data_IF_612985336839
#
_entry.id   IF_612985336839
#
_cell.length_a   1.000
_cell.length_b   1.000
_cell.length_c   1.000
_cell.angle_alpha   90.00
_cell.angle_beta   90.00
_cell.angle_gamma   90.00
#
_symmetry.space_group_name_H-M   'P 1'
#
loop_
_entity.id
_entity.type
_entity.pdbx_description
1 polymer ?
#
# COMPACT_ATOMS: atom_id res chain seq x y z
N UNK A 1 62.70 -57.72 62.32
CA UNK A 1 61.36 -57.02 62.53
C UNK A 1 61.20 -56.18 61.62
N UNK A 2 61.02 -55.99 60.21
CA UNK A 2 60.80 -55.20 59.51
C UNK A 2 59.53 -54.33 59.72
N UNK A 3 59.12 -53.05 59.61
CA UNK A 3 57.72 -52.74 59.76
C UNK A 3 57.88 -52.29 57.95
N UNK A 4 57.04 -52.00 57.03
CA UNK A 4 56.66 -51.63 55.77
C UNK A 4 55.74 -50.59 55.95
N UNK A 5 56.48 -49.11 56.17
CA UNK A 5 55.41 -47.99 55.26
C UNK A 5 55.17 -47.66 54.16
N UNK A 6 53.26 -48.17 53.44
CA UNK A 6 53.17 -48.18 52.29
C UNK A 6 52.28 -46.76 52.02
N UNK A 7 53.15 -45.40 51.30
CA UNK A 7 52.51 -44.45 51.34
C UNK A 7 51.70 -44.30 49.82
N UNK A 8 50.29 -44.24 50.32
CA UNK A 8 48.99 -43.75 49.41
C UNK A 8 48.72 -42.67 49.01
N UNK A 9 49.79 -42.38 47.69
CA UNK A 9 49.40 -40.98 47.25
C UNK A 9 47.98 -40.80 46.64
N UNK A 10 47.09 -39.47 46.80
CA UNK A 10 45.58 -39.70 46.90
C UNK A 10 46.27 -38.40 45.45
N UNK A 11 45.54 -38.76 44.47
CA UNK A 11 45.13 -38.22 43.34
C UNK A 11 44.23 -37.55 42.87
N UNK A 12 44.34 -36.36 43.35
CA UNK A 12 43.16 -35.30 43.16
C UNK A 12 42.86 -35.15 41.85
N UNK A 13 42.18 -35.50 41.27
CA UNK A 13 41.55 -35.23 39.58
C UNK A 13 41.10 -34.10 40.28
N UNK A 14 41.40 -32.83 39.44
CA UNK A 14 40.22 -31.06 38.85
C UNK A 14 39.47 -31.78 37.90
N UNK A 15 38.16 -32.21 38.35
CA UNK A 15 37.23 -31.75 36.89
C UNK A 15 37.10 -30.21 36.84
N UNK A 16 37.79 -30.01 35.74
CA UNK A 16 36.90 -28.53 35.25
C UNK A 16 35.41 -28.73 34.56
N UNK A 17 34.58 -28.75 34.75
CA UNK A 17 33.06 -28.11 34.61
C UNK A 17 33.32 -27.29 33.69
N UNK A 18 33.74 -27.42 31.78
CA UNK A 18 32.93 -26.82 30.83
C UNK A 18 31.63 -26.33 31.30
N UNK A 19 31.05 -25.32 31.50
CA UNK A 19 29.71 -24.40 31.77
C UNK A 19 29.70 -24.70 30.40
N UNK A 20 29.02 -25.13 29.36
CA UNK A 20 28.24 -24.92 28.06
C UNK A 20 27.02 -23.87 28.10
N UNK A 21 27.20 -22.68 28.78
CA UNK A 21 26.53 -21.56 28.30
C UNK A 21 25.58 -21.95 26.97
N UNK A 22 24.24 -22.60 26.91
CA UNK A 22 23.29 -22.69 26.02
C UNK A 22 23.30 -21.22 25.52
N UNK A 23 23.96 -20.92 24.47
CA UNK A 23 23.32 -19.99 23.69
C UNK A 23 22.08 -20.30 23.35
N UNK A 24 20.64 -19.01 24.10
CA UNK A 24 19.69 -19.59 23.30
C UNK A 24 19.76 -18.94 22.26
N UNK A 25 18.85 -19.33 20.99
CA UNK A 25 19.37 -18.72 19.70
C UNK A 25 18.47 -17.78 19.76
N UNK A 26 19.01 -16.33 19.60
CA UNK A 26 17.76 -15.03 19.54
C UNK A 26 16.68 -15.55 18.85
N UNK A 27 15.72 -15.12 18.67
CA UNK A 27 14.33 -15.06 18.40
C UNK A 27 13.54 -13.89 18.24
N UNK A 28 13.26 -13.42 16.80
CA UNK A 28 12.59 -12.20 16.09
C UNK A 28 11.42 -12.28 15.71
N UNK A 29 10.06 -12.30 16.74
CA UNK A 29 8.27 -12.46 16.36
C UNK A 29 8.10 -11.05 15.65
N UNK A 30 7.83 -11.76 14.54
CA UNK A 30 7.63 -10.90 12.77
C UNK A 30 5.81 -10.97 12.82
N UNK A 31 5.29 -9.86 13.29
CA UNK A 31 3.85 -9.90 13.15
C UNK A 31 3.61 -9.52 11.01
N UNK A 32 2.52 -10.42 10.43
CA UNK A 32 2.48 -9.85 8.89
C UNK A 32 0.67 -9.92 8.75
N UNK A 33 0.29 -9.18 7.99
CA UNK A 33 -0.97 -9.27 7.44
C UNK A 33 -1.02 -9.93 6.18
N UNK A 34 0.10 -10.44 5.70
CA UNK A 34 0.21 -11.79 4.60
C UNK A 34 -0.19 -13.29 4.98
N UNK A 35 -1.57 -13.39 4.95
CA UNK A 35 -2.25 -14.97 5.42
C UNK A 35 -2.47 -15.57 4.87
N UNK A 36 -2.13 -15.07 2.95
CA UNK A 36 -2.31 -16.10 1.81
C UNK A 36 -0.69 -16.63 2.14
N UNK A 37 -1.44 -18.39 2.14
CA UNK A 37 -0.07 -19.52 2.26
C UNK A 37 1.08 -18.65 1.16
N UNK A 38 0.63 -19.06 -0.17
CA UNK A 38 1.55 -18.77 -1.46
C UNK A 38 2.24 -17.01 -0.64
N UNK A 39 1.95 -16.18 -0.18
CA UNK A 39 2.74 -14.92 0.00
C UNK A 39 3.25 -15.25 1.51
N UNK A 40 2.47 -15.72 2.79
CA UNK A 40 3.37 -16.01 3.65
C UNK A 40 4.44 -17.21 3.55
N UNK A 41 4.54 -17.99 2.38
CA UNK A 41 5.67 -19.27 2.12
C UNK A 41 7.10 -17.95 1.82
N UNK A 42 6.95 -16.74 0.77
CA UNK A 42 7.95 -16.36 0.46
C UNK A 42 8.27 -15.29 1.90
N UNK A 43 7.29 -14.51 2.76
CA UNK A 43 8.08 -13.93 3.65
C UNK A 43 9.06 -15.39 5.13
N UNK A 44 8.47 -16.36 4.57
CA UNK A 44 9.32 -17.26 5.54
C UNK A 44 10.72 -17.51 4.62
N UNK A 45 10.58 -17.57 2.92
CA UNK A 45 12.17 -17.79 2.54
C UNK A 45 13.00 -16.52 2.71
N UNK A 46 12.20 -15.14 2.91
CA UNK A 46 13.21 -14.19 3.06
C UNK A 46 13.58 -14.06 4.78
N UNK A 47 12.74 -14.74 5.86
CA UNK A 47 13.06 -14.86 7.10
C UNK A 47 14.28 -16.13 7.15
N UNK A 48 14.24 -17.24 6.38
CA UNK A 48 15.30 -18.29 5.89
C UNK A 48 16.40 -17.55 5.82
N UNK A 49 16.29 -16.76 4.82
CA UNK A 49 17.69 -16.27 4.11
C UNK A 49 18.17 -15.21 5.29
N UNK A 50 17.49 -14.55 6.19
CA UNK A 50 18.61 -13.60 7.36
C UNK A 50 18.78 -14.87 8.02
N UNK A 51 17.94 -16.47 9.15
CA UNK A 51 18.81 -16.66 9.65
C UNK A 51 19.99 -17.49 9.18
N UNK A 52 19.62 -18.01 7.97
CA UNK A 52 21.24 -18.49 7.39
C UNK A 52 22.37 -17.78 7.30
N UNK A 53 22.17 -16.15 7.08
CA UNK A 53 23.02 -15.21 7.30
C UNK A 53 23.68 -15.19 8.86
N UNK A 54 22.57 -15.28 9.70
CA UNK A 54 22.74 -14.18 11.12
C UNK A 54 23.02 -15.27 11.93
N UNK A 55 22.04 -16.49 11.70
CA UNK A 55 21.98 -17.63 13.11
C UNK A 55 20.78 -17.08 14.01
N UNK A 56 20.22 -15.64 13.41
CA UNK A 56 19.32 -15.58 14.14
C UNK A 56 17.54 -16.02 13.36
N UNK A 57 16.85 -16.54 14.84
CA UNK A 57 15.68 -17.43 13.93
C UNK A 57 14.46 -16.02 13.74
N UNK A 58 14.19 -16.28 12.59
CA UNK A 58 12.90 -15.34 12.90
C UNK A 58 11.33 -16.41 12.51
N UNK A 59 10.24 -15.83 13.51
CA UNK A 59 9.22 -16.66 13.53
C UNK A 59 8.52 -15.68 12.83
N UNK A 60 7.73 -15.74 11.33
CA UNK A 60 6.75 -14.62 10.99
C UNK A 60 5.38 -15.40 11.38
N UNK A 61 4.79 -14.56 11.99
CA UNK A 61 3.63 -14.87 12.40
C UNK A 61 2.26 -13.96 11.76
N UNK A 62 1.16 -14.67 10.60
CA UNK A 62 0.53 -14.25 9.70
C UNK A 62 -0.97 -13.90 10.75
N UNK A 63 -1.45 -11.93 10.85
CA UNK A 63 -2.66 -11.93 11.56
C UNK A 63 -3.73 -11.18 10.51
N UNK A 64 -4.98 -11.66 10.95
CA UNK A 64 -5.84 -10.91 10.36
C UNK A 64 -5.87 -9.44 10.16
N UNK A 65 -5.93 -8.62 9.00
CA UNK A 65 -6.04 -7.20 8.91
C UNK A 65 -6.94 -6.50 9.88
N UNK A 66 -8.03 -7.19 9.20
CA UNK A 66 -9.36 -6.77 10.39
C UNK A 66 -9.05 -7.21 11.70
N UNK A 67 -8.11 -7.85 12.34
CA UNK A 67 -8.18 -8.12 13.51
C UNK A 67 -6.95 -7.55 14.15
N UNK A 68 -5.92 -6.65 13.01
CA UNK A 68 -4.67 -6.65 13.73
C UNK A 68 -4.59 -5.19 14.43
N UNK A 69 -5.37 -4.41 14.37
CA UNK A 69 -5.59 -2.95 15.78
C UNK A 69 -5.96 -3.51 17.03
N UNK A 70 -6.90 -4.56 17.04
CA UNK A 70 -7.55 -5.26 17.89
C UNK A 70 -6.50 -5.40 19.14
N UNK A 71 -5.47 -6.85 17.98
CA UNK A 71 -4.61 -7.51 18.56
C UNK A 71 -3.36 -6.78 18.88
N UNK A 72 -3.03 -6.04 18.49
CA UNK A 72 -1.71 -4.84 18.86
C UNK A 72 -2.01 -4.14 19.92
N UNK A 73 -3.13 -3.47 20.56
CA UNK A 73 -3.33 -3.15 21.86
C UNK A 73 -3.24 -3.99 22.81
N UNK A 74 -4.27 -5.57 23.04
CA UNK A 74 -4.08 -6.37 23.49
C UNK A 74 -3.10 -6.71 23.82
N UNK A 75 -1.67 -7.08 22.58
CA UNK A 75 -1.03 -7.36 23.11
C UNK A 75 0.45 -6.19 23.67
N UNK A 76 0.30 -5.06 23.52
CA UNK A 76 1.04 -3.97 24.21
C UNK A 76 0.11 -3.92 25.90
N UNK A 77 -0.98 -3.90 25.91
CA UNK A 77 -1.45 -4.00 26.95
C UNK A 77 -1.23 -5.16 28.21
N UNK A 78 -0.18 -6.38 27.64
CA UNK A 78 -0.38 -7.63 27.97
C UNK A 78 1.44 -7.63 28.38
N UNK A 79 2.04 -6.54 27.51
CA UNK A 79 3.68 -6.79 27.53
C UNK A 79 4.29 -7.97 26.73
N UNK A 80 3.42 -8.51 25.53
CA UNK A 80 3.81 -9.19 24.63
C UNK A 80 3.29 -8.95 23.17
N UNK A 81 4.03 -7.47 22.62
CA UNK A 81 4.34 -7.48 21.63
C UNK A 81 5.50 -8.39 20.74
N UNK A 82 5.07 -8.80 19.44
CA UNK A 82 6.17 -9.06 18.63
C UNK A 82 7.44 -7.83 18.46
N UNK A 83 8.65 -8.28 18.18
CA UNK A 83 9.89 -7.41 17.94
C UNK A 83 9.12 -6.40 16.56
N UNK A 84 9.11 -7.19 15.33
CA UNK A 84 8.42 -6.36 14.47
C UNK A 84 7.53 -6.38 14.14
N UNK A 85 6.22 -5.37 13.54
CA UNK A 85 5.17 -5.55 12.63
C UNK A 85 5.23 -5.33 11.33
N UNK A 86 4.79 -5.83 10.65
CA UNK A 86 4.64 -5.41 9.25
C UNK A 86 3.34 -4.96 9.05
N UNK A 87 3.05 -3.38 8.78
CA UNK A 87 1.70 -3.07 8.74
C UNK A 87 1.09 -1.78 8.11
N UNK A 88 -0.15 -1.57 7.61
CA UNK A 88 -0.64 -0.56 6.79
C UNK A 88 -0.57 0.83 7.19
N UNK A 89 -0.31 2.14 6.54
CA UNK A 89 -0.23 3.16 7.08
C UNK A 89 -1.27 3.76 7.74
N UNK A 90 -2.38 3.31 7.87
CA UNK A 90 -3.64 3.94 8.88
C UNK A 90 -3.02 3.70 10.19
N UNK A 91 -2.14 2.65 10.77
CA UNK A 91 -1.73 2.63 11.79
C UNK A 91 -0.70 2.80 11.99
N UNK A 92 -0.23 3.66 11.84
CA UNK A 92 1.48 4.25 11.94
C UNK A 92 1.41 5.31 12.54
N UNK A 93 0.68 6.50 12.89
CA UNK A 93 0.88 7.68 13.92
C UNK A 93 0.36 7.08 14.88
N UNK A 94 -1.18 6.92 14.96
CA UNK A 94 -1.98 5.76 16.14
C UNK A 94 -1.15 5.00 17.15
N UNK A 95 0.10 4.41 16.49
CA UNK A 95 0.41 2.90 17.15
C UNK A 95 1.97 3.99 17.77
N UNK A 96 1.91 4.85 17.06
CA UNK A 96 3.42 5.85 17.56
C UNK A 96 2.91 6.53 19.03
N UNK A 97 1.44 7.11 19.07
CA UNK A 97 0.72 7.81 20.12
C UNK A 97 0.27 6.97 21.21
N UNK A 98 0.10 5.89 20.69
CA UNK A 98 -0.11 5.05 21.23
C UNK A 98 1.17 4.17 22.58
N UNK A 99 2.33 4.28 21.98
CA UNK A 99 3.51 3.88 22.37
C UNK A 99 3.76 2.38 22.06
N UNK A 100 2.65 1.44 21.28
CA UNK A 100 3.02 0.02 20.30
C UNK A 100 4.24 0.46 19.76
N UNK A 101 4.07 1.34 18.82
CA UNK A 101 5.97 1.88 18.10
C UNK A 101 6.65 2.82 18.55
N UNK A 102 8.04 1.44 18.34
CA UNK A 102 9.62 2.95 18.75
C UNK A 102 10.13 3.36 17.56
N UNK A 103 8.89 4.60 17.24
CA UNK A 103 9.72 5.84 16.48
C UNK A 103 10.82 6.01 16.25
N UNK A 104 12.10 6.20 17.44
CA UNK A 104 13.41 6.32 17.61
C UNK A 104 14.12 5.63 16.87
N UNK A 105 13.65 4.14 17.10
CA UNK A 105 14.17 2.62 16.57
C UNK A 105 14.18 2.55 15.18
N UNK A 106 13.25 3.05 14.56
CA UNK A 106 12.68 2.85 13.55
C UNK A 106 13.42 3.91 12.92
N UNK A 107 13.55 5.12 12.82
CA UNK A 107 14.89 6.53 12.39
C UNK A 107 15.70 5.82 12.38
N UNK A 108 16.34 5.21 13.22
CA UNK A 108 18.11 4.80 13.61
C UNK A 108 18.21 3.91 12.55
N UNK A 109 17.20 3.10 11.69
CA UNK A 109 17.09 2.06 10.47
C UNK A 109 17.15 2.92 9.31
N UNK A 110 16.39 4.01 9.23
CA UNK A 110 16.23 4.61 8.45
C UNK A 110 17.21 5.44 7.59
N UNK A 111 17.74 6.02 8.66
CA UNK A 111 18.83 7.00 8.39
C UNK A 111 20.36 5.79 8.16
N UNK A 112 20.72 4.70 8.55
CA UNK A 112 21.55 3.72 8.51
C UNK A 112 21.69 3.25 7.14
N UNK A 113 20.50 3.54 6.36
CA UNK A 113 19.64 3.06 4.94
C UNK A 113 20.49 3.83 3.80
N UNK A 114 20.15 5.19 4.60
CA UNK A 114 20.16 6.28 3.64
C UNK A 114 18.81 6.28 2.83
N UNK A 115 17.88 7.52 3.94
CA UNK A 115 16.72 8.34 3.67
C UNK A 115 16.15 8.73 2.32
N UNK A 116 17.44 9.15 1.55
CA UNK A 116 17.19 9.46 0.25
C UNK A 116 17.40 8.67 -0.69
N UNK A 117 17.61 7.09 -0.27
CA UNK A 117 17.15 6.47 -1.30
C UNK A 117 15.83 5.60 -1.15
N UNK A 118 15.26 6.26 -0.45
CA UNK A 118 13.80 5.98 -0.51
C UNK A 118 12.59 7.42 -1.37
N UNK A 119 11.64 6.79 -1.65
CA UNK A 119 10.21 7.30 -2.25
C UNK A 119 9.97 8.42 -1.06
N UNK A 120 10.06 9.73 -1.38
CA UNK A 120 9.71 10.68 -0.22
C UNK A 120 8.31 10.44 0.09
N UNK A 121 7.45 10.18 -0.67
CA UNK A 121 6.21 9.85 -0.19
C UNK A 121 5.72 8.98 0.96
N UNK A 122 5.90 7.33 1.08
CA UNK A 122 6.08 6.78 2.22
C UNK A 122 6.92 7.40 3.17
N UNK A 123 8.04 7.97 3.31
CA UNK A 123 8.66 8.07 3.99
C UNK A 123 7.93 9.70 4.96
N UNK A 124 7.77 10.52 4.36
CA UNK A 124 6.53 11.77 5.13
C UNK A 124 5.44 10.82 4.99
N UNK A 125 4.59 9.89 4.73
CA UNK A 125 3.45 9.72 5.76
C UNK A 125 3.81 9.35 7.07
N UNK A 126 4.56 8.50 7.33
CA UNK A 126 4.88 7.97 8.39
C UNK A 126 6.00 8.52 9.67
N UNK A 127 5.93 9.82 9.07
CA UNK A 127 6.79 11.15 10.27
C UNK A 127 6.08 11.34 11.16
N UNK A 128 6.65 11.49 12.47
CA UNK A 128 5.90 11.88 13.57
C UNK A 128 7.54 12.74 14.32
N UNK A 129 6.64 13.37 15.32
CA UNK A 129 7.95 14.27 15.89
C UNK A 129 8.88 13.62 16.79
N UNK A 130 8.99 12.51 17.30
CA UNK A 130 9.51 11.52 17.81
C UNK A 130 10.39 10.72 16.28
N UNK A 131 10.10 10.82 15.48
CA UNK A 131 11.08 9.83 14.19
C UNK A 131 10.06 9.59 12.98
N UNK A 132 10.09 8.09 12.77
CA UNK A 132 9.40 7.41 11.56
C UNK A 132 8.64 6.34 12.31
N UNK A 133 7.21 6.35 12.03
CA UNK A 133 6.77 5.25 12.44
C UNK A 133 6.46 3.74 12.20
N UNK A 134 7.30 3.74 11.43
CA UNK A 134 8.59 2.14 10.59
C UNK A 134 8.76 2.53 9.49
N UNK A 135 10.00 1.79 8.93
CA UNK A 135 11.25 1.86 7.82
C UNK A 135 9.48 1.46 6.81
N UNK A 136 9.22 2.28 5.58
CA UNK A 136 8.65 1.78 4.27
C UNK A 136 9.23 0.87 3.95
N UNK A 137 8.32 -0.07 3.10
CA UNK A 137 8.81 -1.57 2.38
C UNK A 137 8.46 -1.18 1.42
N UNK A 138 7.04 -0.92 0.92
CA UNK A 138 6.53 -1.38 -0.33
C UNK A 138 4.84 -0.24 -0.34
N UNK A 139 5.18 0.10 -1.30
CA UNK A 139 3.57 0.66 -1.71
C UNK A 139 2.76 0.65 -3.03
N UNK A 140 1.44 1.26 -3.09
CA UNK A 140 0.82 0.99 -4.21
C UNK A 140 0.31 2.50 -4.77
N UNK A 141 -0.26 2.97 -5.72
CA UNK A 141 -1.06 3.98 -6.18
C UNK A 141 -1.84 3.92 -6.73
N UNK A 142 -3.39 4.83 -6.61
CA UNK A 142 -4.39 4.58 -7.74
C UNK A 142 -4.05 4.90 -8.67
N UNK A 143 -4.79 4.57 -9.83
CA UNK A 143 -4.55 4.63 -11.24
C UNK A 143 -5.61 5.00 -12.05
N UNK A 144 -5.86 6.30 -12.96
CA UNK A 144 -6.78 6.24 -14.15
C UNK A 144 -6.37 5.15 -14.84
N UNK A 145 -7.00 3.92 -15.18
CA UNK A 145 -6.79 2.94 -16.18
C UNK A 145 -7.04 3.00 -17.35
N UNK A 146 -6.52 3.53 -18.57
CA UNK A 146 -7.70 4.03 -19.57
C UNK A 146 -6.92 2.89 -20.88
N UNK A 147 -7.98 3.00 -22.06
CA UNK A 147 -7.85 2.53 -23.15
C UNK A 147 -7.48 3.12 -24.20
N UNK A 148 -5.75 3.72 -23.81
CA UNK A 148 -5.23 4.30 -24.57
C UNK A 148 -5.27 4.15 -25.86
N UNK A 149 -5.15 2.54 -26.69
CA UNK A 149 -5.51 2.58 -28.11
C UNK A 149 -6.74 3.22 -28.67
N UNK A 150 -8.10 3.46 -28.02
CA UNK A 150 -9.35 4.21 -28.16
C UNK A 150 -8.87 5.81 -27.86
N UNK A 151 -7.89 5.96 -26.98
CA UNK A 151 -7.39 7.47 -27.30
C UNK A 151 -6.78 8.28 -28.13
N UNK A 152 -5.40 7.54 -28.68
CA UNK A 152 -5.04 7.28 -29.52
C UNK A 152 -5.98 7.87 -31.11
N UNK A 153 -6.75 6.54 -31.16
CA UNK A 153 -7.60 6.83 -32.50
C UNK A 153 -8.21 7.29 -32.70
N UNK A 154 -8.91 8.68 -31.46
CA UNK A 154 -10.16 9.61 -31.22
C UNK A 154 -9.36 11.17 -31.14
N UNK A 155 -7.73 11.01 -30.67
CA UNK A 155 -6.95 12.49 -30.66
C UNK A 155 -7.10 12.98 -29.38
N UNK A 156 -7.57 12.16 -28.45
CA UNK A 156 -7.40 12.53 -27.11
C UNK A 156 -6.27 12.51 -26.06
N UNK A 157 -6.36 13.33 -25.25
CA UNK A 157 -5.10 13.54 -24.38
C UNK A 157 -5.16 12.61 -23.08
N UNK A 158 -4.31 12.10 -22.52
CA UNK A 158 -4.45 11.28 -21.68
C UNK A 158 -5.11 12.16 -20.41
N UNK A 159 -5.64 11.12 -19.57
CA UNK A 159 -6.72 11.63 -18.53
C UNK A 159 -6.07 11.95 -17.25
N UNK A 160 -5.38 12.81 -17.55
CA UNK A 160 -4.46 13.80 -16.50
C UNK A 160 -4.92 14.77 -15.45
N UNK A 161 -6.35 15.12 -16.12
CA UNK A 161 -7.35 16.92 -15.43
C UNK A 161 -8.47 15.84 -15.66
N UNK A 162 -9.55 16.60 -14.54
CA UNK A 162 -11.14 16.12 -14.81
C UNK A 162 -11.81 16.25 -16.50
N UNK A 163 -11.10 17.82 -16.76
CA UNK A 163 -11.16 17.85 -18.47
C UNK A 163 -11.07 17.22 -19.54
N UNK A 164 -10.19 16.67 -18.58
CA UNK A 164 -9.67 15.20 -20.27
C UNK A 164 -10.59 14.02 -19.66
N UNK A 165 -10.61 13.77 -18.51
CA UNK A 165 -11.19 12.41 -18.45
C UNK A 165 -12.88 12.51 -18.99
N UNK A 166 -13.84 13.93 -18.85
CA UNK A 166 -14.84 14.09 -19.30
C UNK A 166 -14.88 14.24 -20.74
N UNK A 167 -13.95 14.80 -21.45
CA UNK A 167 -13.70 14.88 -22.72
C UNK A 167 -13.77 13.78 -23.53
N UNK A 168 -12.77 12.64 -22.62
CA UNK A 168 -13.16 11.44 -23.39
C UNK A 168 -14.44 10.57 -22.94
N UNK A 169 -14.79 10.75 -22.09
CA UNK A 169 -16.22 10.27 -21.39
C UNK A 169 -17.29 10.44 -22.62
N UNK A 170 -17.25 11.95 -23.09
CA UNK A 170 -18.13 12.71 -24.50
C UNK A 170 -17.68 11.74 -25.29
N UNK A 171 -16.67 11.35 -25.73
CA UNK A 171 -16.39 11.26 -27.37
C UNK A 171 -16.77 9.34 -27.32
N UNK A 172 -16.46 8.78 -26.05
CA UNK A 172 -16.10 7.34 -25.99
C UNK A 172 -17.71 6.44 -25.34
N UNK A 173 -18.43 7.19 -24.77
CA UNK A 173 -19.75 7.13 -23.98
C UNK A 173 -20.61 6.51 -25.28
N UNK A 174 -20.82 5.20 -25.27
CA UNK A 174 -22.15 4.41 -26.33
C UNK A 174 -22.41 3.17 -25.47
N UNK A 175 -23.30 3.23 -24.27
CA UNK A 175 -23.98 2.46 -23.97
C UNK A 175 -25.23 1.27 -25.06
N UNK A 176 -25.16 -0.15 -24.78
CA UNK A 176 -24.16 -0.81 -24.14
C UNK A 176 -22.84 -1.26 -24.43
N UNK A 177 -22.25 -0.87 -25.35
CA UNK A 177 -21.63 -1.13 -26.29
C UNK A 177 -20.33 -1.05 -25.15
N UNK A 178 -20.07 0.58 -25.18
CA UNK A 178 -18.64 0.80 -24.40
C UNK A 178 -19.39 2.29 -23.47
N UNK A 179 -19.08 2.13 -22.10
CA UNK A 179 -19.15 2.93 -20.91
C UNK A 179 -17.18 3.77 -20.82
N UNK A 180 -17.91 5.12 -21.04
CA UNK A 180 -17.17 6.10 -20.89
C UNK A 180 -16.19 5.80 -19.24
N UNK A 181 -16.52 5.85 -18.38
CA UNK A 181 -16.28 5.57 -17.21
C UNK A 181 -16.86 4.34 -16.76
N UNK A 182 -16.25 3.97 -15.28
CA UNK A 182 -17.31 2.50 -14.15
C UNK A 182 -16.54 3.32 -12.98
N UNK A 183 -17.16 4.07 -13.02
CA UNK A 183 -17.11 4.70 -11.03
C UNK A 183 -16.97 3.96 -10.08
N UNK A 184 -16.74 3.57 -8.98
CA UNK A 184 -17.39 3.29 -7.64
C UNK A 184 -18.81 4.01 -7.42
N UNK A 185 -19.49 3.27 -7.18
CA UNK A 185 -20.97 3.73 -6.62
C UNK A 185 -21.33 3.01 -5.38
N UNK A 186 -20.82 2.04 -5.14
CA UNK A 186 -21.09 0.64 -4.08
C UNK A 186 -20.62 1.29 -2.61
N UNK A 187 -21.40 2.23 -1.96
CA UNK A 187 -21.10 2.64 -0.54
C UNK A 187 -20.30 1.77 0.61
N UNK A 188 -20.94 0.97 1.19
CA UNK A 188 -20.29 -0.36 1.60
C UNK A 188 -19.04 -0.90 1.51
N UNK A 189 -18.51 -0.55 0.32
CA UNK A 189 -16.87 -0.84 0.13
C UNK A 189 -16.04 0.17 -0.18
N UNK A 190 -15.15 -0.26 1.02
CA UNK A 190 -13.80 0.64 1.19
C UNK A 190 -13.33 1.46 0.15
N UNK A 191 -13.50 0.86 -1.36
CA UNK A 191 -12.93 1.09 -2.62
C UNK A 191 -13.25 2.28 -3.17
N UNK A 192 -14.82 2.76 -2.24
CA UNK A 192 -15.53 4.16 -2.97
C UNK A 192 -14.75 4.79 -2.56
N UNK A 193 -14.54 4.50 -0.86
CA UNK A 193 -14.06 5.80 -0.28
C UNK A 193 -12.71 5.89 -0.67
N UNK A 194 -11.98 5.40 -1.23
CA UNK A 194 -10.49 5.56 -1.94
C UNK A 194 -10.52 6.25 -3.09
N UNK A 195 -11.69 5.66 -4.26
CA UNK A 195 -11.47 6.36 -5.11
C UNK A 195 -11.92 8.14 -4.89
N UNK A 196 -13.08 8.42 -3.68
CA UNK A 196 -13.34 9.38 -3.63
C UNK A 196 -12.55 10.21 -2.75
N UNK A 197 -11.39 9.56 -1.87
CA UNK A 197 -10.42 10.51 -1.65
C UNK A 197 -9.39 10.76 -2.69
N UNK A 198 -9.29 9.85 -3.31
CA UNK A 198 -8.15 10.32 -4.76
C UNK A 198 -8.83 11.41 -5.26
N UNK A 199 -10.31 11.85 -5.57
CA UNK A 199 -11.10 12.55 -6.50
C UNK A 199 -10.92 13.61 -5.79
N UNK A 200 -11.05 13.81 -4.32
CA UNK A 200 -11.26 15.21 -3.63
C UNK A 200 -10.14 15.69 -3.24
N UNK A 201 -8.94 15.17 -3.17
CA UNK A 201 -7.39 15.47 -3.05
C UNK A 201 -6.98 16.20 -4.54
N UNK A 202 -7.34 15.20 -5.62
CA UNK A 202 -7.18 15.78 -6.99
C UNK A 202 -7.77 17.51 -7.64
N UNK A 203 -8.82 17.70 -6.44
CA UNK A 203 -8.85 19.19 -6.66
C UNK A 203 -9.16 19.88 -5.45
N UNK A 204 -7.92 19.44 -4.40
CA UNK A 204 -7.64 20.00 -3.51
C UNK A 204 -8.28 20.19 -2.16
N UNK A 205 -9.82 19.08 -2.12
CA UNK A 205 -10.46 19.32 -1.27
C UNK A 205 -10.22 18.24 0.33
N UNK A 206 -9.89 18.78 1.10
CA UNK A 206 -9.52 18.37 2.51
C UNK A 206 -10.79 18.48 3.61
N UNK A 207 -11.14 17.40 4.50
CA UNK A 207 -11.62 17.49 5.56
C UNK A 207 -11.22 18.03 6.91
N UNK A 208 -9.69 18.08 6.93
CA UNK A 208 -8.76 18.15 7.70
C UNK A 208 -8.30 19.41 7.63
N UNK A 209 -7.50 19.75 8.87
CA UNK A 209 -6.42 20.74 8.68
C UNK A 209 -5.31 20.26 10.46
N UNK A 210 -4.20 21.58 10.07
CA UNK A 210 -3.40 21.16 11.21
C UNK A 210 -4.09 20.87 12.83
N UNK A 211 -5.46 21.67 12.77
CA UNK A 211 -6.32 21.78 13.93
C UNK A 211 -7.29 20.68 14.51
N UNK A 212 -7.72 19.91 13.18
CA UNK A 212 -8.60 18.80 13.42
C UNK A 212 -9.08 18.80 11.88
N UNK A 213 -10.73 18.72 12.72
CA UNK A 213 -11.67 18.38 11.31
C UNK A 213 -11.91 20.23 11.11
N UNK A 214 -11.58 20.47 9.87
CA UNK A 214 -11.87 21.97 9.00
C UNK A 214 -12.95 22.16 8.74
N UNK A 215 -13.60 21.00 7.99
CA UNK A 215 -14.87 20.82 7.17
C UNK A 215 -13.85 21.12 5.61
N UNK A 216 -15.28 20.44 4.61
CA UNK A 216 -14.48 20.25 3.23
C UNK A 216 -15.24 22.21 2.73
N UNK A 217 -14.28 22.64 2.14
CA UNK A 217 -14.21 23.78 1.19
C UNK A 217 -14.94 23.57 0.07
N UNK A 218 -16.50 24.43 0.56
CA UNK A 218 -17.53 24.20 -0.30
C UNK A 218 -17.68 24.32 -2.13
N UNK A 219 -16.46 25.44 -2.63
CA UNK A 219 -16.08 25.20 -3.52
C UNK A 219 -15.85 24.08 -4.79
N UNK A 220 -14.45 23.72 -3.70
CA UNK A 220 -13.50 22.90 -4.27
C UNK A 220 -14.38 21.34 -4.52
N UNK A 221 -15.00 20.96 -3.21
CA UNK A 221 -16.08 19.53 -3.01
C UNK A 221 -16.82 19.46 -4.45
N UNK A 222 -17.99 20.81 -4.41
CA UNK A 222 -18.65 21.17 -5.68
C UNK A 222 -17.99 20.31 -6.88
N UNK A 223 -16.82 20.91 -7.31
CA UNK A 223 -16.39 20.67 -8.33
C UNK A 223 -16.05 19.16 -8.71
N UNK A 224 -15.38 18.86 -7.47
CA UNK A 224 -14.92 17.23 -7.12
C UNK A 224 -16.47 16.57 -7.00
N UNK A 225 -17.29 16.74 -6.60
CA UNK A 225 -18.35 15.69 -6.55
C UNK A 225 -19.43 16.15 -8.16
N UNK A 226 -19.25 17.28 -8.40
CA UNK A 226 -19.74 17.55 -10.23
C UNK A 226 -19.15 16.53 -11.03
N UNK A 227 -18.31 16.29 -11.23
CA UNK A 227 -16.95 15.48 -11.68
C UNK A 227 -17.16 13.95 -11.31
N UNK A 228 -17.40 13.66 -10.08
CA UNK A 228 -17.86 12.23 -9.65
C UNK A 228 -19.15 11.79 -9.91
N UNK A 229 -20.08 12.19 -10.25
CA UNK A 229 -21.28 12.46 -10.60
C UNK A 229 -21.50 12.39 -12.35
N UNK A 230 -20.41 13.06 -12.71
CA UNK A 230 -20.41 12.88 -14.52
C UNK A 230 -19.86 11.15 -14.77
N UNK A 231 -18.96 11.18 -13.70
CA UNK A 231 -18.30 9.32 -14.11
C UNK A 231 -19.44 8.50 -13.62
N UNK A 232 -20.14 8.94 -12.46
CA UNK A 232 -21.11 8.25 -12.32
C UNK A 232 -22.33 7.86 -13.14
N UNK A 233 -22.50 8.96 -13.87
CA UNK A 233 -23.30 8.78 -14.87
C UNK A 233 -22.87 8.29 -16.43
N UNK A 234 -21.71 8.11 -16.33
CA UNK A 234 -21.23 7.06 -17.70
C UNK A 234 -21.27 6.10 -17.65
N UNK A 235 -21.13 5.37 -16.12
CA UNK A 235 -21.26 4.33 -15.97
C UNK A 235 -22.76 3.27 -16.27
N UNK A 236 -22.38 1.92 -16.05
CA UNK A 236 -23.37 1.09 -16.03
C UNK A 236 -24.33 1.68 -14.77
N UNK A 237 -25.38 1.33 -14.92
CA UNK A 237 -26.60 1.48 -13.53
C UNK A 237 -26.27 0.35 -12.54
N UNK A 238 -26.40 0.92 -11.21
CA UNK A 238 -26.16 0.04 -10.21
C UNK A 238 -25.08 0.24 -9.30
N UNK A 239 -25.22 -0.98 -8.36
CA UNK A 239 -23.73 -0.66 -7.40
C UNK A 239 -22.31 -1.30 -7.27
N UNK A 240 -21.49 -0.62 -8.02
CA UNK A 240 -20.06 -0.71 -8.78
C UNK A 240 -19.26 -0.70 -7.81
N UNK A 241 -18.32 -1.67 -8.08
CA UNK A 241 -16.91 -1.43 -7.08
C UNK A 241 -15.83 -2.29 -7.92
N UNK A 242 -14.63 -2.50 -7.14
CA UNK A 242 -13.32 -2.61 -8.29
C UNK A 242 -13.84 -3.83 -9.40
N UNK A 243 -14.24 -4.84 -8.62
CA UNK A 243 -14.16 -6.01 -9.37
C UNK A 243 -15.71 -6.08 -10.79
N UNK A 244 -16.68 -5.51 -10.81
CA UNK A 244 -17.56 -5.05 -11.98
C UNK A 244 -17.04 -4.17 -13.01
N UNK A 245 -15.98 -3.22 -12.20
CA UNK A 245 -15.24 -1.90 -12.71
C UNK A 245 -13.70 -2.70 -14.00
N UNK A 246 -13.70 -3.70 -13.30
CA UNK A 246 -12.68 -4.10 -13.92
C UNK A 246 -12.95 -5.40 -15.12
N UNK A 247 -14.24 -6.31 -14.68
CA UNK A 247 -14.78 -6.87 -15.62
C UNK A 247 -15.14 -6.28 -16.52
N UNK A 248 -15.85 -5.28 -16.90
CA UNK A 248 -16.34 -4.66 -18.12
C UNK A 248 -14.67 -4.10 -18.66
N UNK A 249 -13.69 -3.18 -18.03
CA UNK A 249 -13.00 -3.44 -18.65
C UNK A 249 -12.15 -4.10 -19.80
N UNK A 250 -11.86 -5.60 -18.93
CA UNK A 250 -11.09 -6.79 -19.35
C UNK A 250 -12.10 -7.18 -20.69
N UNK A 251 -13.42 -7.32 -20.35
CA UNK A 251 -14.61 -7.34 -21.67
C UNK A 251 -14.35 -6.22 -22.91
N UNK A 252 -13.36 -5.18 -22.83
CA UNK A 252 -13.63 -4.09 -23.60
C UNK A 252 -15.23 -2.87 -24.21
N UNK A 253 -15.69 -3.03 -22.33
CA UNK A 253 -17.09 -2.34 -22.72
C UNK A 253 -16.53 -0.83 -21.55
N UNK A 254 -15.67 -0.83 -21.27
CA UNK A 254 -15.15 0.72 -20.42
C UNK A 254 -14.13 1.22 -21.32
N UNK A 255 -13.89 2.96 -21.13
CA UNK A 255 -12.63 3.23 -21.56
C UNK A 255 -12.10 3.58 -20.69
N UNK A 256 -12.57 4.15 -19.19
CA UNK A 256 -11.70 4.32 -18.28
C UNK A 256 -12.03 3.24 -16.87
N UNK A 257 -11.36 3.08 -16.14
CA UNK A 257 -11.84 2.84 -14.68
C UNK A 257 -10.62 3.60 -13.70
N UNK A 258 -10.73 3.34 -12.55
CA UNK A 258 -9.95 3.93 -11.46
C UNK A 258 -9.27 2.64 -11.01
N UNK A 259 -8.17 1.73 -10.36
CA UNK A 259 -8.00 0.76 -9.89
C UNK A 259 -6.46 1.15 -9.40
N UNK A 260 -6.45 -0.59 -8.60
CA UNK A 260 -4.67 -0.31 -8.57
C UNK A 260 -3.78 -0.77 -9.61
N UNK A 261 -2.52 -1.06 -9.36
CA UNK A 261 -1.69 -1.76 -10.27
C UNK A 261 -1.31 -3.42 -10.18
N UNK A 262 -2.33 -4.37 -8.89
CA UNK A 262 -2.68 -5.20 -9.37
C UNK A 262 -3.46 -5.73 -10.24
N UNK A 263 -4.19 -4.86 -11.35
CA UNK A 263 -4.73 -5.21 -12.17
C UNK A 263 -3.54 -5.45 -13.83
N UNK A 264 -2.18 -5.43 -13.34
CA UNK A 264 -1.28 -5.43 -14.51
C UNK A 264 -1.08 -6.82 -15.17
N UNK A 265 -0.56 -7.91 -13.74
CA UNK A 265 -0.52 -9.23 -14.41
C UNK A 265 -2.03 -9.39 -14.90
N UNK A 266 -2.82 -9.31 -14.54
CA UNK A 266 -4.70 -9.63 -15.06
C UNK A 266 -4.84 -9.10 -16.29
N UNK A 267 -4.23 -7.88 -16.50
CA UNK A 267 -4.36 -7.43 -18.17
C UNK A 267 -3.48 -7.88 -19.25
N UNK A 268 -2.27 -8.65 -18.39
CA UNK A 268 -1.13 -9.32 -19.45
C UNK A 268 -2.21 -11.10 -19.43
N UNK A 269 -2.90 -11.42 -18.65
CA UNK A 269 -3.86 -12.76 -19.26
C UNK A 269 -2.89 -13.63 -17.98
N UNK A 270 -2.33 -13.51 -16.77
CA UNK A 270 -1.39 -14.24 -16.27
C UNK A 270 -2.37 -14.75 -14.89
N UNK A 271 -3.74 -14.55 -15.23
CA UNK A 271 -4.50 -15.14 -13.92
C UNK A 271 -6.12 -15.26 -14.64
N UNK A 272 -5.92 -16.97 -14.72
CA UNK A 272 -7.43 -17.79 -14.76
C UNK A 272 -8.38 -17.06 -14.24
N UNK A 273 -8.60 -16.57 -13.02
CA UNK A 273 -9.93 -16.27 -12.14
C UNK A 273 -10.19 -15.01 -12.52
N UNK A 274 -9.37 -14.12 -13.58
CA UNK A 274 -9.66 -12.88 -13.85
C UNK A 274 -9.11 -12.65 -15.61
N UNK A 275 -10.36 -13.68 -16.19
CA UNK A 275 -9.26 -13.42 -17.49
C UNK A 275 -10.04 -12.30 -17.81
N UNK A 276 -9.36 -11.86 -19.19
CA UNK A 276 -9.31 -11.21 -20.38
C UNK A 276 -10.33 -11.26 -21.60
N UNK A 277 -11.51 -11.13 -21.73
CA UNK A 277 -12.65 -11.75 -22.36
C UNK A 277 -12.84 -10.30 -23.50
N UNK A 278 -11.59 -9.43 -23.44
CA UNK A 278 -11.92 -8.52 -25.20
C UNK A 278 -11.81 -9.70 -26.61
N UNK A 279 -11.36 -10.34 -26.36
CA UNK A 279 -11.26 -11.47 -27.31
C UNK A 279 -11.09 -12.90 -27.22
N UNK A 280 -11.30 -13.93 -27.87
CA UNK A 280 -11.18 -15.21 -27.77
C UNK A 280 -10.29 -15.63 -26.78
N UNK A 281 -8.95 -15.18 -27.09
CA UNK A 281 -7.65 -15.76 -26.11
C UNK A 281 -7.30 -14.84 -24.71
N UNK A 282 -8.07 -15.43 -23.72
CA UNK A 282 -7.83 -15.13 -22.54
C UNK A 282 -6.49 -14.80 -21.70
N UNK A 283 -5.57 -15.22 -22.48
CA UNK A 283 -4.14 -15.19 -22.16
C UNK A 283 -3.57 -14.12 -22.76
N UNK A 284 -3.97 -13.06 -23.39
CA UNK A 284 -3.68 -12.19 -24.83
C UNK A 284 -2.80 -11.38 -23.89
N UNK A 285 -1.90 -10.29 -24.57
CA UNK A 285 -1.41 -9.45 -24.00
C UNK A 285 -1.85 -8.09 -24.75
N UNK A 286 -2.85 -8.40 -26.12
CA UNK A 286 -3.17 -7.08 -26.94
C UNK A 286 -3.90 -5.73 -25.75
N UNK A 287 -4.57 -6.34 -24.35
CA UNK A 287 -5.32 -5.30 -23.52
C UNK A 287 -4.29 -4.80 -22.96
N UNK A 288 -3.12 -5.12 -22.59
CA UNK A 288 -2.06 -4.82 -21.58
C UNK A 288 -1.38 -3.85 -22.57
N UNK A 289 -1.01 -4.09 -24.05
CA UNK A 289 -0.51 -3.20 -24.50
C UNK A 289 -1.74 -1.91 -25.17
N UNK A 290 -3.23 -2.19 -25.18
CA UNK A 290 -3.95 -1.12 -25.56
C UNK A 290 -3.96 -0.45 -23.91
N UNK A 291 -3.64 -0.50 -23.14
CA UNK A 291 -4.05 0.15 -21.84
C UNK A 291 -2.61 1.01 -21.15
N UNK A 292 -3.30 2.33 -20.64
CA UNK A 292 -2.38 3.56 -20.52
C UNK A 292 -2.89 3.68 -18.60
N UNK A 293 -2.04 4.32 -18.05
CA UNK A 293 -2.11 4.75 -16.70
C UNK A 293 -1.62 6.15 -16.57
N UNK A 294 -2.42 6.60 -15.29
CA UNK A 294 -2.03 8.00 -15.15
C UNK A 294 -1.91 7.58 -13.41
N UNK A 295 -1.55 8.19 -12.40
CA UNK A 295 -1.32 8.19 -10.81
C UNK A 295 -1.40 9.38 -10.38
N UNK A 296 -1.34 10.73 -11.45
CA UNK A 296 -1.81 11.69 -11.05
C UNK A 296 -2.56 12.38 -11.37
N UNK A 297 -3.42 12.75 -11.55
CA UNK A 297 -4.40 13.37 -11.65
C UNK A 297 -5.12 14.62 -11.31
N UNK A 298 -5.47 15.89 -11.76
CA UNK A 298 -5.92 17.40 -11.28
C UNK A 298 -6.98 17.51 -11.51
N UNK A 299 -8.09 18.39 -10.41
CA UNK A 299 -9.06 19.03 -10.65
C UNK A 299 -8.74 20.59 -11.05
N UNK A 300 -9.65 21.26 -10.98
CA UNK A 300 -9.82 22.64 -11.36
C UNK A 300 -9.02 23.48 -10.37
N UNK A 301 -9.30 23.19 -9.10
CA UNK A 301 -8.81 23.82 -8.44
C UNK A 301 -7.34 23.28 -7.33
N UNK A 302 -6.89 22.71 -8.22
CA UNK A 302 -5.85 21.94 -7.95
C UNK A 302 -5.04 21.81 -9.48
N UNK A 303 -4.11 22.94 -9.96
CA UNK A 303 -3.64 22.29 -11.30
C UNK A 303 -2.51 21.16 -10.95
N UNK A 304 -1.85 21.15 -9.96
CA UNK A 304 -0.90 19.90 -9.81
C UNK A 304 -1.35 18.87 -9.79
N UNK A 305 -2.30 18.70 -9.28
CA UNK A 305 -3.12 17.78 -9.08
C UNK A 305 -3.01 17.06 -7.46
N UNK A 306 -3.03 15.12 -7.10
CA UNK A 306 -2.89 14.58 -6.59
C UNK A 306 -2.28 13.01 -6.74
N UNK A 307 -1.55 12.34 -6.47
CA UNK A 307 -1.35 10.72 -6.38
C UNK A 307 -1.90 10.23 -5.37
N UNK A 308 -3.08 9.32 -5.52
CA UNK A 308 -3.60 8.93 -3.60
C UNK A 308 -2.58 7.53 -3.89
N UNK A 309 -1.52 7.28 -2.49
CA UNK A 309 -1.14 5.80 -2.44
C UNK A 309 -1.40 5.55 -0.88
N UNK A 310 -0.92 4.48 -0.88
CA UNK A 310 -1.15 3.61 0.28
C UNK A 310 0.41 2.72 0.06
N UNK A 311 0.95 2.41 1.84
CA UNK A 311 2.57 2.33 1.81
C UNK A 311 2.27 1.34 3.00
N UNK A 312 3.23 0.25 3.04
CA UNK A 312 3.00 -0.73 4.40
C UNK A 312 4.68 -0.36 4.76
N UNK A 313 5.06 -0.72 6.32
CA UNK A 313 6.18 -0.22 7.29
C UNK A 313 6.56 -1.50 7.58
N UNK A 314 8.00 -1.60 7.99
CA UNK A 314 8.38 -2.83 9.58
C UNK A 314 8.15 -1.27 10.25
N UNK A 315 7.34 -1.75 11.27
CA UNK A 315 7.58 -0.54 12.61
C UNK A 315 8.52 -1.87 13.78
N UNK A 316 9.45 -1.27 14.45
CA UNK A 316 10.23 -1.79 15.87
C UNK A 316 9.13 -1.73 17.01
N UNK A 317 8.48 -2.57 17.52
CA UNK A 317 7.57 -2.30 18.88
C UNK A 317 8.55 -1.78 20.33
N UNK A 318 8.00 -1.37 21.07
CA UNK A 318 8.23 -0.84 22.28
C UNK A 318 8.64 -1.88 23.28
N UNK A 319 8.29 -3.34 22.97
CA UNK A 319 8.86 -4.58 23.55
C UNK A 319 9.86 -5.43 22.89
N UNK A 320 10.24 -4.80 21.93
CA UNK A 320 11.23 -5.54 20.92
C UNK A 320 12.90 -5.84 21.68
N UNK A 321 13.42 -6.75 20.82
CA UNK A 321 15.11 -6.47 21.34
C UNK A 321 15.75 -6.08 20.37
N UNK A 322 15.31 -4.33 20.54
CA UNK A 322 15.53 -3.55 19.74
C UNK A 322 16.78 -3.25 18.64
N UNK A 323 17.88 -4.10 18.88
CA UNK A 323 19.39 -3.88 18.25
C UNK A 323 18.87 -5.35 16.86
N UNK A 324 18.00 -6.25 17.56
CA UNK A 324 18.11 -7.51 16.71
C UNK A 324 17.01 -7.08 15.20
N UNK A 325 15.59 -6.39 16.16
CA UNK A 325 14.73 -5.97 15.42
C UNK A 325 15.24 -4.98 14.50
N UNK A 326 15.82 -4.14 14.21
CA UNK A 326 16.76 -3.28 13.72
C UNK A 326 17.84 -3.95 12.49
N UNK A 327 18.60 -4.70 13.19
CA UNK A 327 18.82 -5.83 12.00
C UNK A 327 18.19 -6.37 11.11
N UNK A 328 17.32 -6.61 11.77
CA UNK A 328 16.38 -7.60 10.48
C UNK A 328 15.38 -6.95 10.01
N UNK A 329 15.30 -5.74 10.38
CA UNK A 329 14.32 -4.47 9.32
C UNK A 329 15.26 -3.96 8.23
N UNK A 330 16.42 -3.80 8.45
CA UNK A 330 17.68 -3.37 7.88
C UNK A 330 17.64 -4.04 6.85
N UNK A 331 17.98 -5.85 7.43
CA UNK A 331 18.26 -6.92 6.46
C UNK A 331 16.80 -7.08 5.06
N UNK A 332 15.67 -7.04 5.34
CA UNK A 332 14.39 -7.17 5.20
C UNK A 332 14.63 -6.48 3.87
N UNK A 333 14.90 -4.85 3.72
CA UNK A 333 14.81 -3.93 3.11
C UNK A 333 15.90 -3.26 2.79
N UNK A 334 17.24 -4.19 2.38
CA UNK A 334 18.44 -4.59 2.22
C UNK A 334 18.77 -5.62 1.02
N UNK A 335 19.69 -6.57 1.57
CA UNK A 335 20.14 -7.79 0.98
C UNK A 335 19.04 -8.46 0.74
N UNK A 336 17.67 -8.75 1.95
CA UNK A 336 16.74 -9.10 1.55
C UNK A 336 15.59 -8.45 0.65
N UNK A 337 15.96 -7.47 0.14
CA UNK A 337 14.33 -6.89 -0.21
C UNK A 337 13.58 -7.26 -1.11
N UNK A 338 14.67 -7.81 -2.23
CA UNK A 338 13.70 -8.59 -3.60
C UNK A 338 13.10 -9.98 -3.17
N UNK A 339 13.36 -10.34 -2.18
CA UNK A 339 12.37 -11.51 -1.32
C UNK A 339 11.70 -11.14 -0.71
N UNK A 340 11.30 -9.66 -0.22
CA UNK A 340 10.07 -9.13 0.77
C UNK A 340 9.31 -8.45 -0.50
N UNK A 341 9.66 -8.00 -1.80
CA UNK A 341 9.11 -7.36 -2.71
C UNK A 341 8.47 -8.40 -3.82
N UNK A 342 8.83 -9.69 -3.93
CA UNK A 342 8.40 -11.29 -4.14
C UNK A 342 6.97 -11.68 -3.93
N UNK A 343 6.71 -11.13 -2.82
CA UNK A 343 5.18 -11.65 -1.92
C UNK A 343 4.14 -11.17 -3.04
N UNK A 344 4.04 -10.27 -3.78
CA UNK A 344 3.05 -9.54 -4.86
C UNK A 344 3.55 -9.03 -5.21
N UNK A 345 4.38 -8.45 -6.49
CA UNK A 345 5.19 -7.98 -7.07
C UNK A 345 4.38 -6.41 -7.85
N UNK A 346 3.55 -7.11 -8.48
CA UNK A 346 1.93 -6.34 -9.08
C UNK A 346 1.29 -5.26 -8.68
N UNK A 347 1.59 -5.50 -6.86
CA UNK A 347 0.72 -4.04 -6.16
C UNK A 347 1.47 -4.15 -5.35
N UNK A 348 2.94 -4.39 -5.03
CA UNK A 348 4.26 -4.10 -3.74
C UNK A 348 5.26 -3.54 -4.52
N UNK A 349 5.37 -2.31 -4.97
CA UNK A 349 6.01 -1.57 -5.04
C UNK A 349 7.43 -0.71 -4.48
N UNK A 350 8.66 -0.97 -4.69
CA UNK A 350 9.50 -0.81 -3.73
C UNK A 350 9.32 1.06 -3.16
N UNK A 351 9.45 0.99 -1.85
CA UNK A 351 9.16 2.25 -1.54
C UNK A 351 11.09 2.47 -1.32
N UNK A 352 11.93 1.83 -1.24
CA UNK A 352 13.04 1.80 -1.63
C UNK A 352 13.81 2.02 -3.23
N UNK A 353 14.21 2.90 -3.69
CA UNK A 353 14.83 2.86 -5.10
C UNK A 353 15.81 2.14 -5.15
N UNK A 354 16.67 2.16 -4.38
CA UNK A 354 17.82 1.81 -4.44
C UNK A 354 19.12 1.80 -3.15
N UNK A 355 20.26 2.05 -3.59
CA UNK A 355 21.33 2.54 -2.70
C UNK A 355 22.29 3.32 -2.85
N UNK A 356 23.06 4.36 -2.23
CA UNK A 356 23.90 5.43 -2.90
C UNK A 356 24.58 5.15 -3.84
N UNK A 357 25.20 3.56 -4.05
CA UNK A 357 26.15 3.54 -5.04
C UNK A 357 25.31 3.23 -6.57
N UNK A 358 23.83 2.68 -6.38
CA UNK A 358 22.80 2.19 -7.41
C UNK A 358 21.40 2.70 -6.99
N UNK A 359 20.96 3.79 -7.49
CA UNK A 359 19.83 4.77 -6.93
C UNK A 359 18.79 3.64 -7.46
N UNK A 360 18.98 3.14 -8.84
CA UNK A 360 17.36 2.27 -9.26
C UNK A 360 17.90 0.83 -8.79
N UNK A 361 18.42 0.05 -8.29
CA UNK A 361 18.90 -1.15 -7.67
C UNK A 361 17.79 -1.83 -7.21
N UNK A 362 17.24 -1.63 -6.48
CA UNK A 362 15.40 -1.91 -6.34
C UNK A 362 14.68 -2.02 -7.24
N UNK A 363 14.59 -0.60 -7.89
CA UNK A 363 13.20 -0.73 -8.77
C UNK A 363 13.49 -1.73 -10.02
N UNK A 364 15.01 -1.90 -10.74
CA UNK A 364 15.49 -2.30 -11.55
C UNK A 364 15.16 -4.45 -11.28
N UNK A 365 15.65 -4.65 -10.10
CA UNK A 365 15.29 -5.45 -9.43
C UNK A 365 13.87 -6.20 -9.16
N UNK A 366 13.39 -5.41 -9.17
CA UNK A 366 11.61 -5.43 -8.44
C UNK A 366 11.03 -5.24 -10.47
N UNK A 367 11.16 -4.90 -11.09
CA UNK A 367 10.85 -4.63 -12.04
C UNK A 367 10.99 -6.40 -12.79
N UNK A 368 12.12 -7.35 -12.58
CA UNK A 368 12.24 -8.72 -13.08
C UNK A 368 11.74 -9.73 -12.41
N UNK A 369 10.91 -8.93 -11.30
CA UNK A 369 10.43 -10.29 -10.65
C UNK A 369 9.05 -10.82 -11.11
N UNK A 370 8.92 -11.94 -11.15
CA UNK A 370 7.99 -13.00 -11.81
C UNK A 370 6.19 -12.22 -11.26
N UNK A 371 5.67 -12.02 -11.65
CA UNK A 371 3.98 -11.00 -11.55
C UNK A 371 3.28 -12.97 -12.02
N UNK A 372 1.82 -12.63 -12.08
CA UNK A 372 1.31 -13.80 -11.90
C UNK A 372 0.51 -14.65 -11.19
N UNK A 373 -0.32 -15.44 -11.81
CA UNK A 373 -0.39 -16.57 -10.53
C UNK A 373 -0.16 -18.07 -11.19
N UNK A 374 -1.61 -18.13 -12.36
CA UNK A 374 -1.67 -19.29 -13.29
C UNK A 374 -0.19 -19.19 -14.48
N UNK A 375 -0.08 -17.96 -14.65
CA UNK A 375 1.18 -18.21 -15.69
C UNK A 375 1.68 -16.70 -14.69
N UNK A 376 3.17 -16.45 -15.23
CA UNK A 376 4.22 -16.09 -14.52
C UNK A 376 5.03 -15.44 -15.97
N UNK A 377 5.49 -13.94 -15.46
CA UNK A 377 6.34 -13.07 -15.93
C UNK A 377 6.77 -11.66 -15.57
N UNK A 378 8.13 -11.83 -15.69
CA UNK A 378 8.10 -10.22 -15.32
C UNK A 378 7.80 -9.08 -15.65
N UNK A 379 7.48 -8.22 -14.98
CA UNK A 379 6.54 -6.64 -14.89
C UNK A 379 7.56 -5.86 -16.31
N UNK A 380 9.12 -6.09 -16.42
CA UNK A 380 9.71 -5.56 -17.48
C UNK A 380 9.68 -6.32 -18.79
N UNK A 381 8.82 -7.17 -19.23
CA UNK A 381 8.50 -8.39 -20.32
C UNK A 381 7.11 -7.79 -20.73
N UNK A 382 6.29 -7.15 -19.53
CA UNK A 382 4.80 -7.02 -19.80
C UNK A 382 4.56 -5.73 -20.25
N UNK A 383 5.35 -4.43 -20.16
CA UNK A 383 5.19 -3.00 -19.57
C UNK A 383 7.01 -2.42 -20.14
N UNK A 384 6.57 -1.49 -20.92
CA UNK A 384 7.56 -0.53 -21.45
C UNK A 384 8.14 -0.21 -20.34
N UNK A 385 9.61 0.77 -19.79
CA UNK A 385 10.35 0.91 -19.15
C UNK A 385 9.45 2.04 -18.71
N UNK A 386 9.11 3.12 -19.62
CA UNK A 386 8.40 4.19 -19.12
C UNK A 386 6.88 4.28 -18.52
N UNK A 387 6.77 3.25 -18.73
CA UNK A 387 5.22 2.71 -18.11
C UNK A 387 5.29 2.28 -16.36
N UNK A 388 6.17 1.59 -16.20
CA UNK A 388 6.89 1.08 -15.01
C UNK A 388 7.35 2.14 -14.34
N UNK A 389 8.31 3.41 -14.61
CA UNK A 389 9.11 4.16 -14.04
C UNK A 389 7.65 5.02 -13.78
N UNK A 390 6.67 5.63 -14.66
CA UNK A 390 5.86 6.55 -14.18
C UNK A 390 5.10 6.26 -12.87
N UNK A 391 4.77 5.20 -12.82
CA UNK A 391 3.53 3.98 -12.16
C UNK A 391 4.29 3.95 -10.83
N UNK A 392 5.27 4.03 -10.84
CA UNK A 392 6.60 3.83 -9.26
C UNK A 392 6.44 5.29 -9.03
N UNK A 393 6.93 6.03 -9.68
CA UNK A 393 6.98 8.20 -9.48
C UNK A 393 6.01 8.06 -8.82
N UNK A 394 4.42 7.59 -9.08
CA UNK A 394 3.36 8.02 -8.21
C UNK A 394 3.84 7.51 -6.60
N UNK A 395 4.70 7.40 -6.12
CA UNK A 395 5.26 6.70 -4.80
C UNK A 395 5.51 8.20 -4.12
N UNK A 396 6.09 8.79 -5.05
CA UNK A 396 7.19 9.78 -4.60
C UNK A 396 6.47 11.13 -4.32
N UNK A 397 5.57 11.26 -5.04
CA UNK A 397 4.20 12.35 -4.96
C UNK A 397 2.59 12.01 -4.52
N UNK A 398 3.10 10.62 -3.70
CA UNK A 398 1.88 10.05 -3.16
C UNK A 398 1.06 10.69 -1.72
N UNK A 399 -0.15 11.14 -1.80
CA UNK A 399 -0.47 11.76 -0.26
C UNK A 399 -1.73 11.19 -0.29
N UNK A 400 -2.15 11.56 1.05
CA UNK A 400 -3.57 11.01 1.96
C UNK A 400 -4.05 12.13 2.78
N UNK A 401 -5.25 12.42 2.99
CA UNK A 401 -5.85 13.22 4.11
C UNK A 401 -5.17 12.71 5.25
N UNK A 402 -4.71 14.05 5.91
CA UNK A 402 -4.22 13.84 7.38
C UNK A 402 -2.85 13.73 7.53
N UNK A 403 -2.19 13.06 6.45
CA UNK A 403 -0.78 13.44 6.77
C UNK A 403 0.15 14.71 6.76
N UNK A 404 0.16 15.92 5.75
CA UNK A 404 0.76 16.50 5.58
C UNK A 404 -0.12 17.86 6.62
N UNK A 405 -1.08 16.94 7.26
CA UNK A 405 -1.82 18.11 8.90
C UNK A 405 -1.39 17.35 9.79
N UNK A 406 -0.84 16.24 10.03
CA UNK A 406 -0.58 15.43 11.40
C UNK A 406 -2.04 14.78 11.76
N UNK A 407 -3.11 15.02 11.11
CA UNK A 407 -4.04 14.31 11.21
C UNK A 407 -4.54 12.90 11.09
N UNK A 408 -3.33 12.19 10.50
CA UNK A 408 -4.10 10.90 10.17
C UNK A 408 -4.69 9.89 10.65
N UNK A 409 -4.77 10.09 11.76
CA UNK A 409 -5.93 9.14 12.72
C UNK A 409 -7.51 9.66 12.82
N UNK A 410 -7.21 10.90 12.51
CA UNK A 410 -8.77 11.34 12.06
C UNK A 410 -9.30 11.15 10.75
N UNK A 411 -8.48 11.48 10.07
CA UNK A 411 -9.22 10.98 8.61
C UNK A 411 -9.35 9.87 8.64
N UNK A 412 -8.72 8.70 9.22
CA UNK A 412 -9.05 7.10 8.56
C UNK A 412 -10.03 6.95 9.48
N UNK A 413 -10.24 7.69 10.69
CA UNK A 413 -11.64 8.02 11.23
C UNK A 413 -13.12 7.95 10.19
N UNK A 414 -13.17 9.57 9.92
CA UNK A 414 -13.78 9.38 9.00
C UNK A 414 -14.15 8.79 7.28
N UNK A 415 -12.69 8.37 6.95
CA UNK A 415 -13.05 7.27 5.50
C UNK A 415 -14.08 6.23 6.09
N UNK A 416 -13.02 5.52 7.28
CA UNK A 416 -14.00 4.33 7.73
C UNK A 416 -15.16 4.11 8.01
N UNK A 417 -15.80 5.69 8.78
CA UNK A 417 -17.18 6.14 8.69
C UNK A 417 -18.14 6.20 7.32
N UNK A 418 -17.38 5.74 6.76
CA UNK A 418 -18.78 5.84 5.16
C UNK A 418 -18.99 6.62 4.58
N UNK A 419 -19.26 8.44 5.65
CA UNK A 419 -20.27 9.20 5.90
C UNK A 419 -19.78 9.92 4.26
N UNK A 420 -19.13 9.79 3.83
CA UNK A 420 -18.81 10.84 2.55
C UNK A 420 -19.46 9.61 1.60
N UNK A 421 -19.27 8.61 1.19
CA UNK A 421 -19.55 7.36 0.50
C UNK A 421 -21.56 7.52 0.72
N UNK A 422 -21.98 7.74 1.37
CA UNK A 422 -23.29 7.82 1.69
C UNK A 422 -23.75 9.55 1.22
N UNK A 423 -23.19 10.25 1.79
CA UNK A 423 -23.36 11.52 1.47
C UNK A 423 -23.60 11.64 -0.41
N UNK A 424 -22.34 11.40 -1.04
CA UNK A 424 -22.24 11.26 -2.50
C UNK A 424 -22.77 10.72 -3.24
N UNK A 425 -23.40 9.41 -2.60
CA UNK A 425 -24.54 8.67 -3.60
C UNK A 425 -25.79 9.44 -3.59
N UNK A 426 -26.27 9.83 -2.01
CA UNK A 426 -27.33 10.84 -2.22
C UNK A 426 -27.63 11.62 -3.32
N UNK A 427 -26.12 12.45 -3.40
CA UNK A 427 -25.79 13.63 -4.42
C UNK A 427 -25.85 13.11 -6.02
N UNK A 428 -25.50 11.78 -6.23
CA UNK A 428 -25.48 10.80 -7.44
C UNK A 428 -26.64 10.55 -8.22
N UNK A 429 -27.70 10.55 -7.24
CA UNK A 429 -29.29 9.88 -7.15
C UNK A 429 -30.12 11.16 -7.08
N UNK A 430 -29.63 12.57 -6.88
CA UNK A 430 -30.40 13.53 -7.11
C UNK A 430 -30.76 14.01 -6.05
N UNK A 431 -30.85 13.15 -5.07
CA UNK A 431 -31.73 13.46 -3.79
C UNK A 431 -31.64 14.81 -3.03
N UNK A 432 -30.27 15.04 -3.06
CA UNK A 432 -29.66 16.60 -2.39
C UNK A 432 -28.66 17.37 -3.90
N UNK A 433 -28.58 18.61 -3.71
CA UNK A 433 -27.35 19.77 -4.54
C UNK A 433 -26.31 19.54 -4.02
N UNK A 434 -25.52 20.01 -4.71
CA UNK A 434 -23.98 20.08 -4.44
C UNK A 434 -23.85 21.26 -2.89
N UNK A 435 -24.21 22.34 -2.89
CA UNK A 435 -24.06 23.11 -1.72
C UNK A 435 -24.82 22.35 -0.44
N UNK A 436 -25.88 21.69 -0.23
CA UNK A 436 -26.67 20.48 0.26
C UNK A 436 -25.86 19.44 0.83
N UNK A 437 -24.80 18.78 -0.61
CA UNK A 437 -24.03 18.01 -0.03
C UNK A 437 -22.72 18.11 0.77
N UNK A 438 -22.51 19.29 0.30
CA UNK A 438 -21.03 19.54 1.33
C UNK A 438 -21.73 20.05 2.23
N UNK A 439 -22.95 21.04 2.82
CA UNK A 439 -23.45 21.29 4.07
C UNK A 439 -23.55 19.66 5.44
N UNK A 440 -24.49 19.04 4.28
CA UNK A 440 -24.22 17.41 5.19
C UNK A 440 -22.78 16.88 5.49
N UNK A 441 -21.83 16.82 4.44
CA UNK A 441 -20.88 16.36 4.60
C UNK A 441 -20.22 17.05 6.20
N UNK A 442 -20.21 17.89 5.95
CA UNK A 442 -19.38 18.66 7.40
C UNK A 442 -20.46 18.72 8.53
N UNK A 443 -21.62 18.77 8.48
CA UNK A 443 -22.34 18.16 9.64
C UNK A 443 -21.92 16.86 9.94
N UNK A 444 -22.12 15.57 9.20
CA UNK A 444 -21.92 14.05 9.46
C UNK A 444 -20.37 14.13 10.21
N UNK A 445 -19.72 14.48 9.55
CA UNK A 445 -18.31 14.74 9.77
C UNK A 445 -17.75 15.44 10.93
N UNK A 446 -18.04 16.06 11.49
CA UNK A 446 -17.63 17.02 12.36
C UNK A 446 -18.56 16.13 13.95
N UNK A 447 -19.50 14.99 13.87
CA UNK A 447 -19.63 14.12 14.71
C UNK A 447 -18.57 13.06 15.18
N UNK A 448 -17.10 12.85 14.24
CA UNK A 448 -16.12 12.01 13.97
C UNK A 448 -15.40 12.84 14.96
N UNK A 449 -15.41 12.06 16.44
CA UNK A 449 -13.42 12.40 17.58
C UNK A 449 -12.28 11.46 17.52
#
# INVERSE_FOLDING_TARGET
>A
MSFNYRLLGAVSGLAVLAATTAVTAQEIRVWTTETQPARLERQQTMAAEYEAATGVKVEMIPVDEQEYGTRATAAFAAGDLPDVIYYPLQYALPWVEAGILDAEASQEVLEALGEDTFAPGPVNMAQTPDGIAGVPVDGWTQMVVYRKDLFDANGLEAPTTYANVLAAVEALHNPPEMFGFVAATKVDEGFMSQVLEHVLLANGATPVDENGFAGFDEAKTIEALEFYKAIAEASPPGELFWKQSRELYFAGQAAMIIWSPFIMDELAGLRDAAPVTINDDPTTRDLAAATGFVTNFAGPSNPDGAAWADSRYFGITADADTEAAQDFVQFAVSDGYLATLAIAPEGKFPSRNGTGDNPTEYIDGWSKLDVGVDRRAPLSDLYPSDVIANIVAGLDVGQRWGVAEGQLGLASKIINSQAINRVVREYIDGDIDGPGAVAKLNEELAEIE
#
